data_IF_438358988104
#
_entry.id   IF_438358988104
#
_cell.length_a   1.000
_cell.length_b   1.000
_cell.length_c   1.000
_cell.angle_alpha   90.00
_cell.angle_beta   90.00
_cell.angle_gamma   90.00
#
_symmetry.space_group_name_H-M   'P 1'
#
loop_
_entity.id
_entity.type
_entity.pdbx_description
1 polymer ?
#
# COMPACT_ATOMS: atom_id res chain seq x y z
N UNK A 1 10.04 -20.22 -5.84
CA UNK A 1 9.46 -21.34 -4.88
C UNK A 1 10.85 -21.92 -4.10
N UNK A 2 11.56 -21.24 -2.59
CA UNK A 2 12.28 -22.25 -1.89
C UNK A 2 11.31 -23.11 -1.43
N UNK A 3 11.82 -24.82 -1.82
CA UNK A 3 11.35 -25.78 -1.59
C UNK A 3 12.29 -25.96 -0.16
N UNK A 4 11.31 -25.84 1.34
CA UNK A 4 12.10 -26.49 2.29
C UNK A 4 11.31 -28.10 2.45
N UNK A 5 12.48 -28.41 1.92
CA UNK A 5 12.18 -30.45 1.84
C UNK A 5 12.55 -31.06 3.44
N UNK A 6 11.42 -30.80 4.15
CA UNK A 6 11.08 -31.09 5.25
C UNK A 6 11.40 -32.66 5.44
N UNK A 7 12.60 -33.44 5.65
CA UNK A 7 13.35 -34.89 5.81
C UNK A 7 13.30 -34.64 6.87
N UNK A 8 12.36 -35.99 6.94
CA UNK A 8 11.73 -36.03 9.10
C UNK A 8 12.50 -36.21 10.19
N UNK A 9 14.23 -35.52 10.26
CA UNK A 9 15.16 -35.57 11.30
C UNK A 9 15.79 -34.36 11.31
N UNK A 10 15.86 -33.11 10.87
CA UNK A 10 16.20 -31.98 11.11
C UNK A 10 15.10 -31.04 11.32
N UNK A 11 15.22 -30.48 12.22
CA UNK A 11 14.70 -28.91 12.89
C UNK A 11 15.02 -28.02 11.92
N UNK A 12 13.78 -27.29 11.79
CA UNK A 12 13.97 -26.55 10.90
C UNK A 12 15.69 -25.33 10.77
N UNK A 13 15.83 -25.04 10.38
CA UNK A 13 17.54 -25.15 10.67
C UNK A 13 17.43 -23.19 11.14
N UNK A 14 15.87 -22.99 10.82
CA UNK A 14 15.89 -21.20 11.18
C UNK A 14 14.14 -21.10 11.19
N UNK A 15 13.46 -20.63 12.30
CA UNK A 15 12.52 -20.30 12.68
C UNK A 15 11.91 -18.57 11.82
N UNK A 16 11.31 -18.92 10.93
CA UNK A 16 10.71 -17.46 10.38
C UNK A 16 9.79 -16.97 11.07
N UNK A 17 9.59 -16.00 11.40
CA UNK A 17 7.99 -15.08 12.05
C UNK A 17 7.58 -14.05 11.21
N UNK A 18 6.74 -13.44 11.25
CA UNK A 18 6.06 -12.38 10.16
C UNK A 18 6.61 -11.18 10.85
N UNK A 19 6.97 -10.18 10.28
CA UNK A 19 7.70 -8.90 10.28
C UNK A 19 6.12 -8.25 11.50
N UNK A 20 6.26 -6.99 12.24
CA UNK A 20 5.91 -6.77 13.13
C UNK A 20 4.66 -5.94 12.51
N UNK A 21 5.07 -5.13 10.98
CA UNK A 21 4.14 -5.20 10.15
C UNK A 21 3.10 -5.57 9.70
N UNK A 22 3.54 -6.55 9.65
CA UNK A 22 1.94 -7.79 9.65
C UNK A 22 1.19 -8.36 10.69
N UNK A 23 1.75 -7.78 11.93
CA UNK A 23 1.48 -8.33 13.06
C UNK A 23 -0.23 -8.54 12.96
N UNK A 24 -0.87 -9.09 14.07
CA UNK A 24 -2.38 -9.52 14.12
C UNK A 24 -3.32 -8.58 14.16
N UNK A 25 -2.69 -7.86 14.90
CA UNK A 25 -3.15 -6.33 15.09
C UNK A 25 -3.16 -5.15 14.17
N UNK A 26 -2.54 -4.82 13.71
CA UNK A 26 -2.20 -4.19 12.08
C UNK A 26 -3.22 -4.86 11.18
N UNK A 27 -3.16 -6.40 11.28
CA UNK A 27 -4.30 -7.35 10.16
C UNK A 27 -5.68 -7.03 9.93
N UNK A 28 -5.91 -6.69 11.81
CA UNK A 28 -7.33 -6.81 11.88
C UNK A 28 -7.97 -5.22 11.45
N UNK A 29 -6.72 -3.94 12.37
CA UNK A 29 -7.13 -2.95 11.59
C UNK A 29 -7.27 -2.38 10.22
N UNK A 30 -6.38 -2.92 9.08
CA UNK A 30 -6.67 -3.12 8.18
C UNK A 30 -7.61 -3.89 7.62
N UNK A 31 -8.52 -4.54 7.88
CA UNK A 31 -9.81 -5.82 7.61
C UNK A 31 -10.20 -4.93 8.19
N UNK A 32 -10.61 -4.22 9.04
CA UNK A 32 -11.74 -3.02 9.56
C UNK A 32 -11.95 -1.60 8.90
N UNK A 33 -10.81 -0.70 8.72
CA UNK A 33 -10.72 0.14 7.51
C UNK A 33 -9.14 0.74 7.42
N UNK A 34 -8.96 0.08 6.02
CA UNK A 34 -7.62 0.11 5.47
C UNK A 34 -7.22 1.64 5.24
N UNK A 35 -7.93 2.71 5.43
CA UNK A 35 -8.00 4.12 4.88
C UNK A 35 -7.03 4.90 6.08
N UNK A 36 -8.04 3.82 7.97
CA UNK A 36 -7.37 4.93 8.95
C UNK A 36 -6.06 4.47 9.10
N UNK A 37 -5.18 3.42 8.47
CA UNK A 37 -4.32 3.24 8.83
C UNK A 37 -2.91 3.81 8.13
N UNK A 38 -2.22 4.46 8.85
CA UNK A 38 -1.08 4.85 8.45
C UNK A 38 -0.18 3.80 7.85
N UNK A 39 0.21 3.59 6.59
CA UNK A 39 0.97 2.70 6.25
C UNK A 39 2.40 2.59 5.80
N UNK A 40 2.79 3.92 5.99
CA UNK A 40 3.85 4.66 6.59
C UNK A 40 4.86 4.22 7.71
N UNK A 41 3.94 4.24 8.64
CA UNK A 41 4.34 3.92 10.28
C UNK A 41 4.66 2.57 10.26
N UNK A 42 4.04 1.52 10.08
CA UNK A 42 4.11 0.10 9.55
C UNK A 42 5.20 -0.20 9.10
N UNK A 43 5.46 0.50 7.72
CA UNK A 43 6.28 0.05 6.84
C UNK A 43 6.52 1.11 5.95
N UNK A 44 7.38 1.52 5.43
CA UNK A 44 7.39 2.74 3.95
C UNK A 44 7.48 1.85 2.70
N UNK A 45 7.60 0.40 2.98
CA UNK A 45 7.83 -0.54 2.01
C UNK A 45 6.36 -1.42 1.94
N UNK A 46 5.56 -1.46 2.63
CA UNK A 46 4.52 -2.40 3.31
C UNK A 46 4.18 -3.20 2.50
N UNK A 47 3.77 -2.58 1.04
CA UNK A 47 3.58 -3.56 0.24
C UNK A 47 4.30 -4.55 -0.09
N UNK A 48 5.50 -4.40 -0.58
CA UNK A 48 7.16 -5.24 -1.03
C UNK A 48 7.26 -5.89 -0.07
N UNK A 49 7.09 -5.24 0.91
CA UNK A 49 7.47 -6.81 2.79
C UNK A 49 6.35 -7.58 2.13
N UNK A 50 4.99 -7.02 2.10
CA UNK A 50 3.73 -7.91 2.47
C UNK A 50 3.95 -9.25 1.19
N UNK A 51 3.92 -8.51 0.09
CA UNK A 51 4.44 -9.23 -1.17
C UNK A 51 5.73 -10.50 -1.32
N UNK A 52 6.70 -10.26 -0.79
CA UNK A 52 7.86 -10.86 0.25
C UNK A 52 7.75 -12.14 0.97
N UNK A 53 6.73 -11.43 2.13
CA UNK A 53 6.41 -12.68 3.25
C UNK A 53 5.24 -13.39 2.14
N UNK A 54 4.34 -13.03 1.59
CA UNK A 54 3.72 -14.42 1.02
C UNK A 54 4.86 -15.21 -0.03
N UNK A 55 5.45 -14.76 -0.33
CA UNK A 55 6.30 -15.81 -1.62
C UNK A 55 6.89 -17.29 0.33
N UNK A 56 7.01 -16.57 0.97
CA UNK A 56 7.76 -17.50 2.50
C UNK A 56 6.65 -18.33 3.25
N UNK A 57 5.41 -17.83 3.47
CA UNK A 57 4.55 -17.86 3.94
C UNK A 57 3.37 -18.29 3.46
N UNK A 58 2.57 -19.43 3.79
CA UNK A 58 1.27 -19.43 2.83
C UNK A 58 0.42 -19.10 3.72
N UNK A 59 0.35 -18.25 3.92
CA UNK A 59 -1.27 -17.54 4.73
C UNK A 59 -2.19 -16.27 3.56
N UNK A 60 -2.85 -17.67 3.71
CA UNK A 60 -4.56 -16.96 2.59
C UNK A 60 -4.83 -15.98 3.14
N UNK A 61 -4.88 -15.71 4.28
CA UNK A 61 -5.72 -14.50 4.95
C UNK A 61 -4.92 -12.96 5.01
N UNK A 62 -3.61 -13.51 4.92
CA UNK A 62 -2.49 -12.11 4.98
C UNK A 62 -2.72 -11.45 3.59
N UNK A 63 -3.15 -12.80 2.09
CA UNK A 63 -2.88 -12.20 0.94
C UNK A 63 -4.38 -11.38 0.66
N UNK A 64 -5.21 -12.10 1.30
CA UNK A 64 -6.73 -11.42 0.75
C UNK A 64 -6.76 -9.46 1.41
N UNK A 65 -6.06 -9.52 2.90
CA UNK A 65 -6.19 -8.39 3.18
C UNK A 65 -5.33 -7.76 2.32
N UNK A 66 -3.70 -8.16 2.16
CA UNK A 66 -3.08 -6.97 1.26
C UNK A 66 -3.80 -6.67 0.31
N UNK A 67 -4.20 -7.42 -0.58
CA UNK A 67 -5.49 -7.12 -1.84
C UNK A 67 -6.38 -6.27 -1.85
N UNK A 68 -7.33 -6.74 -0.99
CA UNK A 68 -8.77 -5.72 -0.38
C UNK A 68 -7.75 -4.03 -0.46
N UNK A 69 -6.85 -3.83 0.64
CA UNK A 69 -6.24 -2.52 1.35
C UNK A 69 -5.61 -2.08 -0.02
N UNK A 70 -5.02 -2.72 -1.02
CA UNK A 70 -4.24 -2.21 -1.91
C UNK A 70 -5.41 -1.40 -2.84
N UNK A 71 -6.26 -2.40 -3.18
CA UNK A 71 -7.28 -1.55 -4.41
C UNK A 71 -8.08 -0.38 -3.84
N UNK A 72 -8.42 -0.80 -2.35
CA UNK A 72 -9.08 0.49 -1.75
C UNK A 72 -7.98 1.59 -1.10
N UNK A 73 -6.77 1.47 -1.10
CA UNK A 73 -6.12 2.57 -0.94
C UNK A 73 -5.59 2.89 -2.03
N UNK A 74 -5.19 2.33 -3.40
CA UNK A 74 -5.12 2.89 -4.88
C UNK A 74 -6.09 3.55 -5.53
N UNK A 75 -7.58 3.26 -4.83
CA UNK A 75 -9.18 4.04 -5.39
C UNK A 75 -8.21 5.73 -5.33
N UNK A 76 -8.08 5.96 -3.49
CA UNK A 76 -7.97 7.13 -2.46
C UNK A 76 -7.25 7.60 -2.95
N UNK A 77 -6.24 7.27 -3.00
CA UNK A 77 -4.99 8.28 -3.67
C UNK A 77 -4.94 8.93 -5.41
N UNK A 78 -5.96 7.88 -5.56
CA UNK A 78 -6.17 8.33 -6.91
C UNK A 78 -7.13 9.81 -6.82
N UNK A 79 -8.11 9.42 -6.05
CA UNK A 79 -9.07 10.42 -5.63
C UNK A 79 -8.14 11.87 -4.98
N UNK A 80 -7.08 12.23 -4.68
CA UNK A 80 -6.61 12.76 -4.17
C UNK A 80 -5.49 13.44 -4.74
N UNK A 81 -5.34 12.68 -5.55
CA UNK A 81 -4.02 12.97 -6.69
C UNK A 81 -4.61 13.97 -7.96
N UNK A 82 -6.60 13.43 -8.29
CA UNK A 82 -7.20 14.52 -9.06
C UNK A 82 -7.46 16.01 -7.86
N UNK A 83 -7.81 15.68 -6.64
CA UNK A 83 -8.16 16.82 -5.56
C UNK A 83 -6.80 17.65 -5.00
N UNK A 84 -5.52 17.69 -5.59
CA UNK A 84 -4.52 17.96 -4.61
C UNK A 84 -4.65 18.99 -4.53
N UNK A 85 -4.73 20.22 -4.96
CA UNK A 85 -5.07 21.54 -4.52
C UNK A 85 -6.61 21.75 -3.27
N UNK A 86 -7.17 20.82 -3.15
CA UNK A 86 -7.87 20.59 -1.93
C UNK A 86 -8.01 19.79 -1.09
N UNK A 87 -6.98 18.76 -1.12
CA UNK A 87 -6.16 18.02 -0.47
C UNK A 87 -5.39 18.25 0.49
N UNK A 88 -5.03 19.09 0.96
CA UNK A 88 -3.80 20.31 1.51
C UNK A 88 -4.36 20.36 3.19
N UNK A 89 -6.20 19.87 3.28
CA UNK A 89 -6.94 20.21 4.94
C UNK A 89 -7.42 18.73 5.35
N UNK A 90 -7.31 19.14 6.97
CA UNK A 90 -7.59 17.72 7.66
C UNK A 90 -7.57 17.04 7.23
N UNK A 91 -8.57 15.48 7.00
CA UNK A 91 -8.28 14.47 6.99
C UNK A 91 -7.37 13.46 5.69
N UNK A 92 -7.65 14.44 4.40
CA UNK A 92 -6.69 14.47 3.65
C UNK A 92 -5.18 14.61 3.56
N UNK A 93 -4.69 15.32 4.54
CA UNK A 93 -3.24 15.56 4.86
C UNK A 93 -2.79 14.67 5.55
N UNK A 94 -3.50 13.91 6.72
CA UNK A 94 -3.03 12.79 7.51
C UNK A 94 -2.96 11.44 6.56
N UNK A 95 -3.78 11.32 5.86
CA UNK A 95 -3.99 10.08 4.28
C UNK A 95 -2.48 10.29 3.70
N UNK A 96 -2.42 11.77 3.57
CA UNK A 96 -0.75 11.61 2.21
C UNK A 96 -0.24 11.53 3.30
N UNK A 97 0.41 11.90 4.27
CA UNK A 97 1.34 11.38 5.45
C UNK A 97 2.11 9.66 5.33
N UNK A 98 0.62 9.24 5.79
CA UNK A 98 0.56 8.29 6.24
C UNK A 98 1.02 7.17 4.27
N UNK A 99 0.91 7.51 3.16
CA UNK A 99 1.85 6.59 2.16
C UNK A 99 3.13 5.87 2.41
N UNK A 100 2.96 5.22 2.03
CA UNK A 100 3.89 3.86 1.79
C UNK A 100 4.98 4.09 -0.11
N UNK A 101 5.73 4.12 -0.43
CA UNK A 101 6.89 4.42 -1.30
C UNK A 101 5.77 4.15 -2.40
N UNK A 102 5.40 2.89 -3.20
CA UNK A 102 4.89 2.69 -3.91
C UNK A 102 3.39 3.62 -4.01
N UNK A 103 2.69 3.98 -3.11
CA UNK A 103 1.37 4.59 -2.81
C UNK A 103 1.91 6.20 -3.59
N UNK A 104 2.97 6.66 -2.95
CA UNK A 104 3.93 8.23 -3.10
C UNK A 104 4.01 7.78 -4.41
N UNK A 105 4.50 7.29 -5.24
CA UNK A 105 4.53 7.32 -6.41
C UNK A 105 3.64 7.09 -7.09
N UNK A 106 2.54 6.02 -7.05
CA UNK A 106 1.23 6.43 -8.11
C UNK A 106 0.55 7.90 -7.70
N UNK A 107 0.15 8.46 -6.48
CA UNK A 107 0.09 10.12 -6.17
C UNK A 107 0.75 10.81 -6.97
N UNK A 108 1.98 11.08 -7.07
CA UNK A 108 2.98 11.83 -7.88
C UNK A 108 2.32 11.94 -9.67
N UNK A 109 2.82 10.62 -10.16
CA UNK A 109 2.00 10.17 -11.26
C UNK A 109 0.62 10.67 -11.84
N UNK A 110 -0.12 10.50 -11.01
CA UNK A 110 -1.70 11.24 -11.08
C UNK A 110 -1.70 12.42 -10.79
N UNK A 111 -1.10 12.77 -9.79
CA UNK A 111 -1.06 14.76 -9.95
C UNK A 111 -0.67 15.32 -11.31
N UNK A 112 0.15 14.53 -11.64
CA UNK A 112 1.11 15.25 -12.52
C UNK A 112 0.34 14.75 -14.34
N UNK A 113 -0.40 13.69 -14.25
CA UNK A 113 -1.43 13.41 -15.09
C UNK A 113 -2.71 14.38 -15.08
N UNK A 114 -2.92 14.73 -14.03
CA UNK A 114 -4.33 15.70 -13.81
C UNK A 114 -3.81 16.72 -14.31
N UNK A 115 -2.57 17.43 -13.92
CA UNK A 115 -2.05 18.53 -13.79
C UNK A 115 -1.97 18.99 -15.62
N UNK A 116 -1.26 18.22 -16.15
CA UNK A 116 -0.68 18.02 -17.64
C UNK A 116 -2.34 17.55 -18.60
N UNK A 117 -2.95 17.06 -18.30
CA UNK A 117 -4.28 17.21 -18.88
C UNK A 117 -4.99 18.44 -18.93
N UNK A 118 -5.03 19.23 -17.45
CA UNK A 118 -5.59 20.14 -17.28
C UNK A 118 -4.99 21.61 -18.02
N UNK A 119 -3.76 21.62 -18.07
CA UNK A 119 -2.93 22.53 -18.72
C UNK A 119 -3.27 22.37 -20.84
N UNK A 120 -2.94 20.71 -21.01
CA UNK A 120 -3.20 20.97 -22.15
C UNK A 120 -4.88 21.53 -22.55
N UNK A 121 -6.03 20.99 -21.64
CA UNK A 121 -7.30 21.51 -22.29
C UNK A 121 -7.19 23.13 -22.45
N UNK A 122 -6.92 23.99 -21.28
CA UNK A 122 -6.74 25.30 -21.01
C UNK A 122 -5.90 25.51 -22.38
N UNK A 123 -4.78 25.38 -23.15
CA UNK A 123 -4.21 25.51 -24.23
C UNK A 123 -5.01 25.46 -25.42
N UNK A 124 -5.86 24.07 -25.67
CA UNK A 124 -6.65 23.82 -26.35
C UNK A 124 -7.90 25.28 -26.56
N UNK A 125 -8.42 25.65 -25.61
CA UNK A 125 -9.68 26.38 -25.81
C UNK A 125 -8.93 27.69 -25.75
N UNK A 126 -8.13 28.14 -25.79
CA UNK A 126 -7.16 29.77 -26.15
C UNK A 126 -6.74 29.39 -27.68
N UNK A 127 -7.08 28.58 -28.64
CA UNK A 127 -6.84 28.40 -30.06
C UNK A 127 -8.00 28.28 -30.65
#
# INVERSE_FOLDING_TARGET
MLALASSPSMSAPLTLNLPPCLSTTVLAALKADPRAVPLRDQSPHFYSVGVKMLELFDEKEIAEVLRKTFVVRAGEVGLYARKADEAMGGSGEEFLRGLEEWERGLFRRGHEGVKGAKEWTDKVKKT
#
